data_IF_538279950184
#
_entry.id   IF_538279950184
#
_cell.length_a   1.000
_cell.length_b   1.000
_cell.length_c   1.000
_cell.angle_alpha   90.00
_cell.angle_beta   90.00
_cell.angle_gamma   90.00
#
_symmetry.space_group_name_H-M   'P 1'
#
loop_
_entity.id
_entity.type
_entity.pdbx_description
1 polymer ?
#
# COMPACT_ATOMS: atom_id res chain seq x y z
N UNK A 1 11.43 -9.97 -25.02
CA UNK A 1 11.01 -8.59 -23.88
C UNK A 1 9.73 -8.82 -23.56
N UNK A 2 8.85 -9.00 -24.72
CA UNK A 2 7.17 -9.15 -24.31
C UNK A 2 6.65 -9.88 -22.71
N UNK A 3 7.42 -11.33 -23.10
CA UNK A 3 7.74 -11.86 -21.79
C UNK A 3 8.16 -11.47 -20.49
N UNK A 4 9.25 -10.62 -20.76
CA UNK A 4 9.58 -10.26 -19.12
C UNK A 4 8.97 -8.79 -18.78
N UNK A 5 8.85 -8.22 -19.13
CA UNK A 5 7.74 -7.01 -19.64
C UNK A 5 6.42 -7.72 -18.50
N UNK A 6 5.59 -8.60 -19.35
CA UNK A 6 4.44 -9.36 -18.32
C UNK A 6 4.81 -9.72 -16.86
N UNK A 7 5.55 -10.31 -16.70
CA UNK A 7 6.51 -11.03 -15.59
C UNK A 7 6.58 -10.02 -14.73
N UNK A 8 7.35 -9.05 -14.79
CA UNK A 8 7.77 -7.76 -14.24
C UNK A 8 6.33 -6.92 -13.84
N UNK A 9 5.43 -6.89 -14.44
CA UNK A 9 4.03 -6.53 -13.90
C UNK A 9 3.27 -7.20 -13.16
N UNK A 10 3.67 -8.63 -13.13
CA UNK A 10 2.57 -9.11 -12.26
C UNK A 10 3.19 -9.63 -11.12
N UNK A 11 4.75 -9.25 -11.30
CA UNK A 11 5.59 -9.69 -10.07
C UNK A 11 5.30 -8.19 -9.35
N UNK A 12 5.38 -6.80 -9.47
CA UNK A 12 5.23 -5.76 -9.19
C UNK A 12 3.67 -6.03 -8.40
N UNK A 13 3.06 -6.24 -9.18
CA UNK A 13 1.36 -6.95 -8.66
C UNK A 13 1.07 -6.96 -7.36
N UNK A 14 1.65 -8.34 -7.52
CA UNK A 14 1.69 -9.40 -6.18
C UNK A 14 2.83 -8.65 -4.99
N UNK A 15 3.90 -8.14 -5.69
CA UNK A 15 4.49 -7.55 -4.51
C UNK A 15 3.95 -6.52 -3.35
N UNK A 16 2.90 -5.79 -4.53
CA UNK A 16 1.84 -4.18 -4.03
C UNK A 16 0.89 -4.97 -3.20
N UNK A 17 0.20 -6.24 -3.54
CA UNK A 17 -0.87 -7.02 -2.31
C UNK A 17 -0.02 -7.58 -0.95
N UNK A 18 1.05 -8.18 -1.13
CA UNK A 18 1.47 -8.63 0.25
C UNK A 18 2.07 -7.14 0.99
N UNK A 19 2.56 -6.16 0.43
CA UNK A 19 2.63 -4.92 1.36
C UNK A 19 1.61 -4.57 2.36
N UNK A 20 -0.06 -4.91 1.46
CA UNK A 20 -1.07 -3.83 2.32
C UNK A 20 -1.51 -4.89 3.49
N UNK A 21 -1.47 -6.11 3.83
CA UNK A 21 -1.23 -7.25 4.87
C UNK A 21 -0.68 -6.92 6.31
N UNK A 22 0.61 -6.21 6.35
CA UNK A 22 1.69 -6.02 7.12
C UNK A 22 0.74 -5.55 8.58
N UNK A 23 -0.17 -5.23 8.74
CA UNK A 23 -0.16 -4.34 9.81
C UNK A 23 -1.93 -4.85 10.79
N UNK A 24 -1.65 -6.17 10.59
CA UNK A 24 -2.78 -6.68 11.89
C UNK A 24 -2.33 -6.80 13.45
N UNK A 25 -2.66 -5.97 14.60
CA UNK A 25 -2.19 -5.75 15.89
C UNK A 25 -2.22 -7.22 16.51
N UNK A 26 -1.48 -8.26 16.71
CA UNK A 26 -1.98 -9.91 17.13
C UNK A 26 -1.65 -9.32 18.55
N UNK A 27 -3.09 -9.69 19.34
CA UNK A 27 -3.32 -9.48 20.28
C UNK A 27 -3.49 -11.12 21.27
N UNK A 28 -2.80 -11.91 20.41
CA UNK A 28 -2.36 -13.08 20.68
C UNK A 28 -1.94 -13.62 22.18
N UNK A 29 -0.66 -12.70 22.66
CA UNK A 29 -0.08 -12.83 24.07
C UNK A 29 -1.10 -12.22 24.34
N UNK A 30 -1.33 -10.66 24.44
CA UNK A 30 -2.56 -9.93 25.59
C UNK A 30 -3.81 -10.45 25.86
N UNK A 31 -4.32 -11.47 25.44
CA UNK A 31 -5.15 -12.45 25.33
C UNK A 31 -4.88 -13.43 26.40
N UNK A 32 -3.96 -14.17 26.01
CA UNK A 32 -3.10 -15.46 27.10
C UNK A 32 -3.13 -15.07 28.43
N UNK A 33 -2.31 -13.47 28.55
CA UNK A 33 -2.38 -12.94 29.69
C UNK A 33 -3.14 -12.90 30.67
N UNK A 34 -4.29 -12.11 30.06
CA UNK A 34 -5.35 -11.52 31.12
C UNK A 34 -6.15 -13.33 31.14
N UNK A 35 -6.04 -14.39 29.93
CA UNK A 35 -6.87 -15.45 30.37
C UNK A 35 -6.16 -16.21 31.49
N UNK A 36 -4.46 -15.84 31.31
CA UNK A 36 -3.97 -16.17 32.49
C UNK A 36 -4.76 -15.75 34.19
N UNK A 37 -5.03 -14.77 34.27
CA UNK A 37 -5.72 -14.04 35.87
C UNK A 37 -4.11 -13.41 36.43
N UNK A 38 -3.27 -12.98 35.48
CA UNK A 38 -2.01 -12.39 36.19
C UNK A 38 -2.24 -11.40 36.87
N UNK A 39 -1.61 -11.44 38.00
CA UNK A 39 -1.85 -9.81 38.98
C UNK A 39 -1.67 -8.49 38.21
N UNK A 40 -1.87 -7.70 38.64
CA UNK A 40 -1.92 -6.47 38.24
C UNK A 40 -0.19 -5.75 38.50
N UNK A 41 -0.24 -6.04 39.85
CA UNK A 41 1.89 -5.63 40.62
C UNK A 41 2.50 -6.43 39.68
N UNK A 42 2.04 -7.57 38.78
CA UNK A 42 3.28 -7.94 38.02
C UNK A 42 3.16 -7.50 36.43
N UNK A 43 2.19 -6.92 36.36
CA UNK A 43 2.17 -6.60 34.82
C UNK A 43 2.68 -4.87 34.71
N UNK A 44 4.06 -4.77 33.61
CA UNK A 44 4.58 -3.91 33.17
C UNK A 44 3.51 -2.70 32.37
N UNK A 45 3.93 -1.25 32.58
CA UNK A 45 3.23 -0.76 31.79
C UNK A 45 3.37 -0.76 30.00
N UNK A 46 3.79 -1.19 29.18
CA UNK A 46 3.70 -1.81 28.02
C UNK A 46 2.84 -3.19 27.88
N UNK A 47 2.61 -4.19 29.02
CA UNK A 47 1.58 -4.77 29.22
C UNK A 47 0.05 -3.79 29.44
N UNK A 48 -0.08 -3.37 30.18
CA UNK A 48 -1.16 -2.54 30.77
C UNK A 48 -1.64 -1.59 29.25
N UNK A 49 -1.00 -1.13 28.79
CA UNK A 49 -0.66 -0.45 27.54
C UNK A 49 -1.36 -1.23 26.48
N UNK A 50 -0.95 -2.44 26.06
CA UNK A 50 -1.71 -3.67 25.36
C UNK A 50 -2.52 -4.28 25.59
N UNK A 51 -2.78 -3.99 27.23
CA UNK A 51 -4.19 -4.55 27.43
C UNK A 51 -5.30 -3.73 27.21
N UNK A 52 -4.93 -2.52 27.53
CA UNK A 52 -6.00 -0.96 27.06
C UNK A 52 -6.63 -1.26 25.80
N UNK A 53 -5.54 -0.93 24.51
CA UNK A 53 -5.10 -1.38 23.46
C UNK A 53 -6.51 -2.50 22.99
N UNK A 54 -6.19 -3.79 23.45
CA UNK A 54 -7.50 -4.84 23.79
C UNK A 54 -8.57 -4.54 24.00
N UNK A 55 -8.63 -3.86 24.94
CA UNK A 55 -10.16 -3.54 25.81
C UNK A 55 -10.55 -2.55 24.88
N UNK A 56 -10.06 -1.42 24.07
CA UNK A 56 -10.13 -0.52 23.04
C UNK A 56 -10.93 -0.89 21.57
N UNK A 57 -10.11 -1.70 21.28
CA UNK A 57 -10.21 -2.52 20.63
C UNK A 57 -11.45 -3.64 20.13
N UNK A 58 -12.03 -4.30 21.34
CA UNK A 58 -13.37 -4.78 21.82
C UNK A 58 -14.97 -3.87 21.66
N UNK A 59 -14.49 -2.88 22.50
CA UNK A 59 -15.47 -1.46 22.54
C UNK A 59 -15.71 -1.14 21.08
N UNK A 60 -14.74 -0.65 20.19
CA UNK A 60 -14.80 0.08 19.05
C UNK A 60 -13.36 -0.91 18.12
N UNK A 61 -14.27 -1.32 17.35
CA UNK A 61 -13.37 -2.57 16.09
C UNK A 61 -12.86 -1.41 15.29
N UNK A 62 -11.84 -1.87 15.01
CA UNK A 62 -11.06 -1.00 13.67
C UNK A 62 -11.24 0.24 13.24
N UNK A 63 -11.67 0.69 12.16
CA UNK A 63 -11.47 1.79 11.79
C UNK A 63 -12.05 2.96 13.05
N UNK A 64 -13.23 2.43 13.49
CA UNK A 64 -13.03 3.46 15.18
C UNK A 64 -12.14 3.66 16.50
N UNK A 65 -11.31 2.56 16.51
CA UNK A 65 -10.48 2.49 17.70
C UNK A 65 -9.22 3.33 16.97
N UNK A 66 -8.81 2.84 15.60
CA UNK A 66 -8.40 3.85 15.22
C UNK A 66 -8.16 5.80 14.89
N UNK A 67 -9.28 5.72 14.84
CA UNK A 67 -9.86 7.23 14.72
C UNK A 67 -9.51 7.90 15.88
N UNK A 68 -10.00 7.56 16.88
CA UNK A 68 -9.81 7.53 18.40
C UNK A 68 -8.80 7.88 18.85
N UNK A 69 -7.89 6.89 18.01
CA UNK A 69 -6.51 7.07 19.06
C UNK A 69 -5.75 8.06 18.04
N UNK A 70 -6.00 8.50 16.78
CA UNK A 70 -5.54 10.14 16.45
C UNK A 70 -5.99 11.07 16.84
N UNK A 71 -7.24 11.09 17.32
CA UNK A 71 -7.76 11.87 18.32
C UNK A 71 -7.35 12.39 19.18
N UNK A 72 -6.70 11.67 19.88
CA UNK A 72 -6.01 11.45 21.79
C UNK A 72 -4.25 11.25 20.99
N UNK A 73 -3.92 11.75 20.37
CA UNK A 73 -2.03 11.45 20.19
C UNK A 73 -1.95 11.11 18.94
N UNK A 74 -2.50 9.92 18.53
CA UNK A 74 -2.24 9.14 17.45
C UNK A 74 -1.08 8.43 17.82
N UNK A 75 -0.60 6.69 16.89
CA UNK A 75 -0.21 5.90 17.93
C UNK A 75 2.00 5.99 18.02
N UNK A 76 1.54 5.61 18.95
CA UNK A 76 3.12 5.68 19.87
C UNK A 76 3.09 7.19 20.80
N UNK A 77 2.02 7.72 21.05
CA UNK A 77 2.16 9.27 21.54
C UNK A 77 1.73 9.02 22.72
N UNK A 78 3.09 9.62 23.88
CA UNK A 78 2.62 9.71 25.57
C UNK A 78 1.43 9.91 25.77
N UNK A 79 0.14 10.75 25.40
CA UNK A 79 -0.85 10.82 25.85
C UNK A 79 -1.72 9.50 25.29
N UNK A 80 -1.74 9.02 24.78
CA UNK A 80 -2.33 7.74 24.07
C UNK A 80 -1.88 6.31 24.37
N UNK A 81 -0.55 6.23 25.12
CA UNK A 81 -0.59 5.32 25.83
C UNK A 81 -0.49 5.63 27.37
N UNK A 82 -0.85 6.82 27.98
CA UNK A 82 -1.63 7.06 28.98
C UNK A 82 -2.97 6.64 28.87
N UNK A 83 -3.78 6.99 27.95
CA UNK A 83 -5.21 6.44 27.66
C UNK A 83 -5.47 5.12 28.36
N UNK A 84 -4.53 3.87 27.23
CA UNK A 84 -4.72 2.74 27.16
C UNK A 84 -4.48 2.37 28.51
N UNK A 85 -3.20 2.82 29.12
CA UNK A 85 -3.17 2.07 30.48
C UNK A 85 -4.04 2.21 31.54
N UNK A 86 -4.75 3.53 31.73
CA UNK A 86 -5.10 4.08 32.59
C UNK A 86 -6.71 2.78 32.01
N UNK A 87 -6.89 2.48 31.22
CA UNK A 87 -7.99 2.06 30.40
C UNK A 87 -8.15 0.67 31.25
N UNK A 88 -6.80 -0.11 31.01
CA UNK A 88 -6.43 -1.35 31.42
C UNK A 88 -6.83 -1.39 32.90
N UNK A 89 -5.57 -0.30 33.67
CA UNK A 89 -5.84 -0.29 34.85
C UNK A 89 -7.59 -0.18 35.22
N UNK A 90 -8.61 0.63 35.06
CA UNK A 90 -10.02 0.48 35.15
C UNK A 90 -10.83 -0.45 35.07
N UNK A 91 -10.38 -1.44 33.67
CA UNK A 91 -11.14 -2.43 33.01
C UNK A 91 -10.76 -3.67 34.23
N UNK A 92 -9.11 -3.99 33.93
CA UNK A 92 -8.51 -4.96 34.21
C UNK A 92 -8.52 -5.35 36.22
N UNK A 93 -7.76 -4.15 36.39
CA UNK A 93 -7.26 -4.18 37.74
C UNK A 93 -8.72 -3.46 38.93
N UNK A 94 -9.66 -3.11 37.95
CA UNK A 94 -11.01 -2.45 39.01
C UNK A 94 -9.96 -1.09 39.87
N UNK A 95 -8.88 -0.70 39.49
CA UNK A 95 -8.68 0.62 39.78
C UNK A 95 -9.20 1.86 39.41
N UNK A 96 -9.66 3.13 40.73
CA UNK A 96 -10.30 3.88 40.37
C UNK A 96 -9.02 4.88 39.52
N UNK A 97 -8.44 5.11 38.36
CA UNK A 97 -8.06 5.90 37.70
C UNK A 97 -8.40 7.16 37.37
N UNK A 98 -8.52 8.21 37.92
CA UNK A 98 -9.43 9.42 37.92
C UNK A 98 -8.96 10.00 36.56
N UNK A 99 -9.74 10.27 35.77
CA UNK A 99 -9.23 10.84 34.75
C UNK A 99 -9.68 10.37 33.58
N UNK A 100 -10.72 9.62 32.92
CA UNK A 100 -11.28 9.42 32.06
C UNK A 100 -12.61 10.45 31.22
N UNK A 101 -12.71 11.47 31.95
CA UNK A 101 -13.62 12.73 31.72
C UNK A 101 -13.52 13.57 32.81
N UNK A 102 -12.75 13.73 33.70
CA UNK A 102 -12.64 14.74 35.03
C UNK A 102 -11.54 15.71 34.88
N UNK A 103 -10.63 16.16 33.95
CA UNK A 103 -9.86 17.01 33.99
C UNK A 103 -8.90 17.47 32.31
N UNK A 104 -9.13 16.70 31.83
CA UNK A 104 -8.08 17.10 30.55
C UNK A 104 -8.39 17.89 29.42
N UNK A 105 -9.76 18.24 29.29
CA UNK A 105 -10.56 18.88 28.12
C UNK A 105 -10.83 19.98 28.25
N UNK A 106 -10.15 20.83 29.31
CA UNK A 106 -10.09 22.16 29.70
C UNK A 106 -9.12 22.89 29.00
N UNK A 107 -7.83 22.19 28.00
CA UNK A 107 -6.71 22.89 27.67
C UNK A 107 -6.51 23.05 25.86
N UNK A 108 -7.74 22.61 25.41
CA UNK A 108 -7.46 21.98 24.08
C UNK A 108 -8.49 23.33 23.29
N UNK A 109 -8.66 24.53 24.00
CA UNK A 109 -9.29 25.69 23.41
C UNK A 109 -8.31 26.38 22.94
N UNK A 110 -6.80 26.68 22.60
CA UNK A 110 -5.84 27.20 22.03
C UNK A 110 -4.63 26.92 21.83
N UNK A 111 -4.44 26.69 20.11
CA UNK A 111 -3.42 27.23 19.70
C UNK A 111 -3.34 26.34 18.32
N UNK A 112 -3.10 27.27 17.21
CA UNK A 112 -2.31 27.16 15.94
C UNK A 112 -2.82 25.74 14.51
N UNK A 113 -3.63 26.61 13.85
CA UNK A 113 -3.81 26.26 12.43
C UNK A 113 -2.29 26.20 11.62
N UNK A 114 -1.79 25.23 10.97
CA UNK A 114 -1.48 24.61 9.80
C UNK A 114 -0.44 23.69 10.36
N UNK A 115 -0.12 22.58 9.06
CA UNK A 115 0.92 21.96 8.84
C UNK A 115 1.21 20.58 7.92
N UNK A 116 -0.04 20.58 7.14
CA UNK A 116 0.15 19.69 5.90
C UNK A 116 0.75 18.42 5.81
N UNK A 117 -0.16 17.44 5.96
CA UNK A 117 -0.08 15.90 6.15
C UNK A 117 -1.09 15.69 4.93
N UNK A 118 -0.89 14.96 4.04
CA UNK A 118 -1.41 14.41 2.70
C UNK A 118 -2.33 13.07 3.45
N UNK A 119 -3.62 13.48 4.09
CA UNK A 119 -4.48 12.75 4.45
C UNK A 119 -4.75 12.20 3.12
N UNK A 120 -4.29 10.87 2.69
CA UNK A 120 -4.52 9.50 1.74
C UNK A 120 -5.43 9.07 2.23
N UNK A 121 -6.48 8.70 2.96
CA UNK A 121 -7.26 7.19 3.17
C UNK A 121 -8.81 8.23 3.52
N UNK A 122 -9.19 9.05 3.69
CA UNK A 122 -10.56 9.95 4.34
C UNK A 122 -10.93 10.99 3.65
N UNK A 123 -11.20 10.52 2.09
CA UNK A 123 -11.86 11.70 1.22
C UNK A 123 -12.33 11.08 0.23
N UNK A 124 -13.96 10.60 0.24
CA UNK A 124 -14.71 9.95 -1.01
C UNK A 124 -14.45 8.40 -0.96
N UNK A 125 -14.74 7.82 -0.66
CA UNK A 125 -14.93 6.58 -1.82
C UNK A 125 -14.92 6.55 -3.12
N UNK A 126 -16.42 7.53 -3.74
CA UNK A 126 -16.07 8.08 -5.00
C UNK A 126 -14.70 8.18 -5.66
N UNK A 127 -14.04 9.22 -5.26
CA UNK A 127 -12.65 9.64 -5.51
C UNK A 127 -11.45 8.37 -5.52
N UNK A 128 -11.77 7.70 -4.87
CA UNK A 128 -10.52 5.79 -4.49
C UNK A 128 -11.49 5.39 -6.12
N UNK A 129 -12.89 5.54 -6.04
CA UNK A 129 -12.86 4.57 -7.26
C UNK A 129 -12.64 5.13 -8.78
N UNK A 130 -12.55 6.65 -8.92
CA UNK A 130 -12.07 7.42 -9.57
C UNK A 130 -10.46 7.18 -10.01
N UNK A 131 -9.82 7.46 -8.67
CA UNK A 131 -8.47 7.22 -9.21
C UNK A 131 -8.06 5.85 -9.35
N UNK A 132 -8.69 4.81 -9.13
CA UNK A 132 -8.40 3.61 -9.70
C UNK A 132 -8.95 3.13 -11.07
N UNK A 133 -10.24 3.84 -11.77
CA UNK A 133 -10.72 3.88 -12.60
C UNK A 133 -9.51 5.06 -13.83
N UNK A 134 -9.07 5.50 -12.97
CA UNK A 134 -7.96 6.56 -13.99
C UNK A 134 -6.56 5.57 -14.01
N UNK A 135 -6.12 4.71 -12.94
CA UNK A 135 -5.09 3.93 -13.12
C UNK A 135 -5.42 3.19 -13.90
N UNK A 136 -6.04 2.70 -14.03
CA UNK A 136 -6.42 1.47 -15.04
C UNK A 136 -6.57 1.58 -16.27
N UNK A 137 -7.10 2.68 -16.35
CA UNK A 137 -6.73 3.47 -17.49
C UNK A 137 -5.70 4.09 -18.30
N UNK A 138 -4.38 4.81 -17.38
CA UNK A 138 -2.94 5.17 -17.56
C UNK A 138 -2.28 3.41 -18.15
N UNK A 139 -2.59 2.64 -17.54
CA UNK A 139 -2.38 1.48 -17.93
C UNK A 139 -2.64 0.48 -19.33
N UNK A 140 -4.21 0.81 -19.93
CA UNK A 140 -4.60 0.49 -20.62
C UNK A 140 -3.89 1.17 -21.93
N UNK A 141 -3.68 2.91 -21.52
CA UNK A 141 -2.97 3.70 -22.64
C UNK A 141 -1.67 3.56 -22.84
N UNK A 142 -0.75 3.00 -21.81
CA UNK A 142 0.37 2.69 -21.59
C UNK A 142 0.64 1.30 -22.49
N UNK A 143 -0.09 0.28 -22.37
CA UNK A 143 -0.03 -0.95 -22.85
C UNK A 143 -0.81 -0.75 -24.97
N UNK A 144 -1.75 0.12 -24.73
CA UNK A 144 -2.01 0.66 -26.40
C UNK A 144 -0.75 1.29 -27.03
N UNK A 145 -0.13 2.29 -26.30
CA UNK A 145 1.21 3.10 -26.90
C UNK A 145 2.05 1.98 -26.93
N UNK A 146 2.34 0.93 -26.38
CA UNK A 146 3.51 0.53 -26.63
C UNK A 146 3.07 -0.89 -27.41
N UNK A 147 2.06 -1.27 -27.80
CA UNK A 147 1.84 -2.18 -28.70
C UNK A 147 1.45 -1.72 -30.42
N UNK A 148 1.16 0.19 -30.06
CA UNK A 148 1.24 0.69 -31.18
C UNK A 148 2.35 1.29 -31.58
N UNK A 149 3.38 0.97 -30.57
CA UNK A 149 4.72 1.25 -30.92
C UNK A 149 5.76 0.17 -31.66
N UNK A 150 5.12 -0.61 -31.18
CA UNK A 150 5.78 -2.45 -30.84
C UNK A 150 5.44 -2.67 -32.72
N UNK A 151 4.21 -2.21 -32.56
CA UNK A 151 3.60 -2.49 -34.25
C UNK A 151 4.11 -2.10 -35.03
N UNK A 152 4.51 -0.22 -34.95
CA UNK A 152 5.29 0.22 -35.81
C UNK A 152 6.83 -0.03 -36.18
N UNK A 153 7.69 -0.67 -34.80
CA UNK A 153 9.07 -1.00 -34.91
C UNK A 153 9.24 -2.65 -35.54
N UNK A 154 8.16 -3.14 -36.09
CA UNK A 154 7.91 -4.17 -37.04
C UNK A 154 8.49 -3.62 -38.74
N UNK A 155 8.65 -2.29 -38.84
CA UNK A 155 9.26 -1.93 -39.76
C UNK A 155 10.53 -1.51 -40.23
N UNK A 156 11.58 -1.70 -38.84
CA UNK A 156 12.68 -1.69 -39.77
C UNK A 156 13.35 -2.84 -40.83
N UNK A 157 12.50 -1.94 -41.67
CA UNK A 157 13.34 -2.89 -43.04
C UNK A 157 14.49 -2.95 -43.08
N UNK A 158 15.21 -4.23 -42.59
CA UNK A 158 16.21 -4.14 -42.75
C UNK A 158 16.87 -4.21 -44.24
N UNK A 159 18.07 -3.87 -45.01
CA UNK A 159 18.27 -3.88 -46.08
C UNK A 159 18.17 -4.88 -46.72
N UNK A 160 18.16 -6.09 -46.67
CA UNK A 160 17.92 -7.75 -46.47
C UNK A 160 16.11 -7.49 -46.69
N UNK A 161 15.84 -7.47 -46.25
CA UNK A 161 14.40 -7.75 -46.38
C UNK A 161 13.49 -6.57 -47.67
N UNK A 162 13.95 -5.60 -47.61
CA UNK A 162 13.89 -4.32 -48.79
C UNK A 162 14.31 -5.67 -50.43
N UNK A 163 15.50 -5.61 -50.09
CA UNK A 163 15.98 -7.09 -51.26
C UNK A 163 14.88 -8.09 -51.44
N UNK A 164 14.54 -8.74 -50.25
CA UNK A 164 14.05 -10.16 -50.59
C UNK A 164 12.13 -9.55 -51.39
N UNK A 165 11.68 -8.41 -50.54
CA UNK A 165 10.70 -7.87 -51.21
C UNK A 165 10.84 -7.64 -52.74
N UNK A 166 11.53 -7.15 -53.33
CA UNK A 166 11.74 -7.26 -54.89
C UNK A 166 12.32 -8.34 -55.72
N UNK A 167 13.14 -9.11 -54.82
CA UNK A 167 13.02 -10.83 -55.24
C UNK A 167 11.83 -11.31 -55.50
N UNK A 168 10.65 -11.21 -54.34
CA UNK A 168 9.44 -11.60 -54.39
C UNK A 168 9.00 -11.31 -55.37
N UNK A 169 8.89 -10.14 -56.05
CA UNK A 169 8.13 -9.25 -57.27
C UNK A 169 8.58 -9.48 -58.14
N UNK A 170 9.74 -10.44 -58.20
CA UNK A 170 10.75 -10.18 -59.68
C UNK A 170 11.41 -9.63 -60.40
N UNK A 171 11.59 -8.39 -59.80
CA UNK A 171 12.31 -7.08 -59.78
C UNK A 171 14.20 -7.70 -59.87
N UNK A 172 14.24 -8.27 -59.24
CA UNK A 172 15.93 -8.85 -59.47
C UNK A 172 16.10 -10.52 -59.29
N UNK A 173 17.52 -10.93 -60.32
CA UNK A 173 17.39 -12.00 -60.69
C UNK A 173 17.96 -12.69 -58.69
N UNK A 174 17.94 -14.14 -58.94
CA UNK A 174 18.99 -15.11 -57.94
C UNK A 174 19.70 -14.35 -57.52
N UNK A 175 20.35 -14.27 -58.73
CA UNK A 175 22.00 -14.36 -58.65
C UNK A 175 22.26 -13.16 -58.14
N UNK A 176 21.48 -11.43 -58.46
CA UNK A 176 21.67 -9.70 -57.87
C UNK A 176 21.52 -10.56 -56.85
N UNK A 177 20.37 -10.86 -56.01
CA UNK A 177 19.64 -11.02 -54.50
C UNK A 177 20.88 -11.63 -53.76
N UNK A 178 21.05 -12.42 -54.25
CA UNK A 178 22.86 -13.22 -53.10
C UNK A 178 23.55 -12.47 -53.57
N UNK A 179 24.29 -11.98 -54.06
CA UNK A 179 25.69 -11.08 -54.02
C UNK A 179 25.07 -9.76 -52.96
N UNK A 180 24.39 -9.00 -53.17
CA UNK A 180 23.86 -7.82 -52.27
C UNK A 180 23.72 -8.38 -50.87
N UNK A 181 23.15 -9.50 -50.89
CA UNK A 181 22.51 -10.19 -49.61
C UNK A 181 23.99 -10.39 -48.51
N UNK A 182 25.55 -10.80 -49.58
CA UNK A 182 26.30 -11.56 -49.18
C UNK A 182 27.51 -9.80 -48.56
N UNK A 183 27.08 -8.60 -49.51
CA UNK A 183 27.59 -7.70 -49.11
C UNK A 183 27.33 -7.09 -47.98
N UNK A 184 26.04 -6.51 -47.81
CA UNK A 184 25.42 -6.21 -46.65
C UNK A 184 25.49 -7.09 -44.89
N UNK A 185 25.62 -8.62 -45.48
CA UNK A 185 26.07 -9.44 -44.22
C UNK A 185 27.64 -8.89 -43.99
N UNK A 186 28.34 -8.27 -44.44
CA UNK A 186 29.90 -7.57 -44.50
C UNK A 186 30.12 -7.04 -43.51
#
# INVERSE_FOLDING_TARGET
MRKIFTILIFGMLLLSVSLVFAHEHDFNETKQLIDSGISCDKLTDEQLESFGDYYMEQMHTGEAHEMRDNMMGGEGSESLRQVHINMAKRLYCNEDVGGLMGGGMMNMSGSGMMGNYPTYYGYNSFWNILWLIFLIGAIALMVWLIYKFTKNWGMHETPVNILQKRYAKGEISKKQFEEMRKELNR
#
